data_IF_644943542501
#
_entry.id   IF_644943542501
#
_cell.length_a   1.000
_cell.length_b   1.000
_cell.length_c   1.000
_cell.angle_alpha   90.00
_cell.angle_beta   90.00
_cell.angle_gamma   90.00
#
_symmetry.space_group_name_H-M   'P 1'
#
loop_
_entity.id
_entity.type
_entity.pdbx_description
1 polymer ?
#
# COMPACT_ATOMS: atom_id res chain seq x y z
N UNK A 1 -35.62 51.48 10.07
CA UNK A 1 -35.46 50.90 9.24
C UNK A 1 -33.52 50.78 9.30
N UNK A 2 -32.78 49.26 9.71
CA UNK A 2 -33.01 48.67 8.69
C UNK A 2 -31.30 48.78 8.37
N UNK A 3 -30.13 48.17 9.07
CA UNK A 3 -30.01 46.99 9.02
C UNK A 3 -28.42 46.11 8.58
N UNK A 4 -27.80 45.32 8.97
CA UNK A 4 -26.87 44.26 8.95
C UNK A 4 -25.48 45.41 8.54
N UNK A 5 -24.21 44.88 9.15
CA UNK A 5 -24.00 43.64 9.41
C UNK A 5 -22.80 43.10 8.08
N UNK A 6 -21.78 42.98 8.86
CA UNK A 6 -20.47 42.26 8.32
C UNK A 6 -19.43 42.18 9.47
N UNK A 7 -19.50 41.54 10.46
CA UNK A 7 -18.13 41.12 11.60
C UNK A 7 -17.68 39.96 10.56
N UNK A 8 -16.23 40.58 9.94
CA UNK A 8 -15.24 39.22 9.31
C UNK A 8 -14.84 38.32 10.69
N UNK A 9 -15.34 37.50 10.97
CA UNK A 9 -15.04 36.02 11.65
C UNK A 9 -14.29 35.42 10.69
N UNK A 10 -12.76 35.89 10.61
CA UNK A 10 -11.95 34.71 10.10
C UNK A 10 -12.16 33.42 11.09
N UNK A 11 -12.69 31.99 10.17
CA UNK A 11 -12.78 30.90 10.20
C UNK A 11 -11.12 30.53 10.73
N UNK A 12 -11.05 30.55 12.25
CA UNK A 12 -10.24 29.79 12.86
C UNK A 12 -10.61 28.89 12.79
N UNK A 13 -9.70 27.97 11.62
CA UNK A 13 -9.39 26.53 11.15
C UNK A 13 -8.65 25.56 12.93
N UNK A 14 -9.87 25.66 13.83
CA UNK A 14 -9.64 25.12 14.77
C UNK A 14 -8.48 23.66 14.97
N UNK A 15 -7.32 24.10 15.22
CA UNK A 15 -6.17 22.89 14.34
C UNK A 15 -6.38 22.20 15.97
N UNK A 16 -7.34 20.95 15.80
CA UNK A 16 -7.24 19.90 16.57
C UNK A 16 -5.62 19.53 17.05
N UNK A 17 -5.08 19.60 17.47
CA UNK A 17 -3.62 19.51 18.27
C UNK A 17 -3.98 17.54 18.89
N UNK A 18 -4.24 17.06 18.43
CA UNK A 18 -4.01 15.30 18.96
C UNK A 18 -2.84 15.08 19.28
N UNK A 19 -2.28 15.35 20.95
CA UNK A 19 -1.04 14.93 21.05
C UNK A 19 -1.21 13.50 21.55
N UNK A 20 -0.01 12.56 20.56
CA UNK A 20 -0.06 11.37 20.90
C UNK A 20 1.21 11.40 22.41
N UNK A 21 0.72 10.14 23.10
CA UNK A 21 1.69 9.82 23.98
C UNK A 21 2.35 8.67 23.19
N UNK A 22 3.91 8.11 23.99
CA UNK A 22 4.57 6.81 23.08
C UNK A 22 3.48 6.20 23.60
N UNK A 23 3.63 5.16 22.15
CA UNK A 23 2.23 4.16 22.61
C UNK A 23 3.49 3.21 21.95
N UNK A 24 3.59 2.44 23.18
CA UNK A 24 4.90 1.07 22.89
C UNK A 24 3.58 0.08 22.68
N UNK A 25 4.60 -0.98 21.96
CA UNK A 25 3.68 -2.12 21.86
C UNK A 25 3.05 -2.27 20.68
N UNK A 26 2.57 -0.78 19.79
CA UNK A 26 1.95 -0.92 18.77
C UNK A 26 2.80 -1.17 17.48
N UNK A 27 2.74 -2.14 16.53
CA UNK A 27 3.69 -2.63 15.42
C UNK A 27 2.66 -2.60 13.96
N UNK A 28 1.58 -2.54 14.09
CA UNK A 28 0.98 -2.82 12.81
C UNK A 28 -0.50 -1.25 13.04
N UNK A 29 0.01 -0.06 12.09
CA UNK A 29 -1.33 0.50 11.74
C UNK A 29 -2.57 0.19 10.59
N UNK A 30 -3.65 0.33 10.79
CA UNK A 30 -4.43 0.01 10.02
C UNK A 30 -4.67 1.19 9.34
N UNK A 31 -5.13 1.84 7.90
CA UNK A 31 -5.16 3.05 7.39
C UNK A 31 -6.28 2.81 6.31
N UNK A 32 -7.38 3.36 7.03
CA UNK A 32 -8.61 2.60 5.72
C UNK A 32 -9.12 3.79 5.39
N UNK A 33 -9.61 4.28 3.82
CA UNK A 33 -9.86 5.12 3.17
C UNK A 33 -10.79 4.49 2.29
N UNK A 34 -11.87 5.21 2.89
CA UNK A 34 -12.97 4.70 1.70
C UNK A 34 -13.75 5.90 0.74
N UNK A 35 -13.20 6.69 0.97
CA UNK A 35 -14.16 7.84 -0.20
C UNK A 35 -13.01 8.63 -1.05
N UNK A 36 -11.76 8.40 -1.32
CA UNK A 36 -11.00 9.40 -1.93
C UNK A 36 -10.89 10.80 -1.57
N UNK A 37 -11.96 10.97 -0.65
CA UNK A 37 -12.17 12.85 -0.35
C UNK A 37 -10.93 13.29 0.16
N UNK A 38 -10.66 14.76 0.32
CA UNK A 38 -9.63 15.41 0.97
C UNK A 38 -9.28 15.01 2.13
N UNK A 39 -10.50 14.48 3.12
CA UNK A 39 -10.44 13.91 4.64
C UNK A 39 -8.96 12.71 4.45
N UNK A 40 -8.93 11.88 3.42
CA UNK A 40 -8.20 10.74 3.28
C UNK A 40 -6.72 11.26 2.92
N UNK A 41 -6.29 12.43 2.14
CA UNK A 41 -5.44 12.82 2.49
C UNK A 41 -4.78 13.07 3.82
N UNK A 42 -5.58 13.55 5.19
CA UNK A 42 -5.49 13.90 6.39
C UNK A 42 -5.16 12.85 7.02
N UNK A 43 -5.31 11.52 7.05
CA UNK A 43 -5.01 10.15 7.59
C UNK A 43 -3.31 10.04 7.33
N UNK A 44 -3.04 10.39 5.77
CA UNK A 44 -1.92 9.63 5.61
C UNK A 44 -0.60 10.70 6.15
N UNK A 45 -1.40 12.46 5.73
CA UNK A 45 -0.52 13.56 6.42
C UNK A 45 -0.12 13.12 8.25
N UNK A 46 -0.84 11.98 8.71
CA UNK A 46 -0.69 11.57 10.55
C UNK A 46 0.52 10.60 10.23
N UNK A 47 0.58 9.83 9.21
CA UNK A 47 1.71 8.57 9.24
C UNK A 47 3.26 9.59 10.35
N UNK A 48 3.91 10.54 9.60
CA UNK A 48 5.16 10.68 10.34
C UNK A 48 5.10 11.07 11.81
N UNK A 49 3.77 11.55 12.05
CA UNK A 49 3.25 11.70 13.60
C UNK A 49 3.54 10.29 14.01
N UNK A 50 2.62 9.84 13.59
CA UNK A 50 2.77 7.95 14.07
C UNK A 50 4.33 7.06 14.17
N UNK A 51 5.10 7.53 13.18
CA UNK A 51 6.19 6.78 13.46
C UNK A 51 7.10 7.05 14.32
N UNK A 52 7.07 8.84 14.47
CA UNK A 52 7.32 9.15 16.05
C UNK A 52 6.79 9.23 17.05
N UNK A 53 6.35 8.35 17.27
CA UNK A 53 5.28 8.44 18.61
C UNK A 53 5.02 6.30 18.72
N UNK A 54 5.14 5.31 17.99
CA UNK A 54 5.11 4.14 17.63
C UNK A 54 6.95 3.92 17.11
N UNK A 55 7.68 3.82 18.57
CA UNK A 55 9.01 3.21 17.89
C UNK A 55 8.80 1.88 17.23
N UNK A 56 8.14 1.16 17.56
CA UNK A 56 8.14 -0.46 17.11
C UNK A 56 7.02 -0.45 15.98
N UNK A 57 6.36 0.55 15.17
CA UNK A 57 5.80 0.44 13.83
C UNK A 57 6.03 -0.54 12.69
N UNK A 58 6.21 -1.56 12.70
CA UNK A 58 6.69 -2.21 11.33
C UNK A 58 5.82 -2.37 10.30
N UNK A 59 4.76 -2.29 10.49
CA UNK A 59 3.44 -3.08 9.61
C UNK A 59 2.39 -1.57 9.31
N UNK A 60 2.20 -1.12 7.55
CA UNK A 60 0.98 -0.51 7.65
C UNK A 60 0.22 -1.08 6.75
N UNK A 61 -0.77 -1.58 7.27
CA UNK A 61 -1.83 -1.74 6.34
C UNK A 61 -2.91 -0.99 6.03
N UNK A 62 -3.07 -0.75 4.67
CA UNK A 62 -4.37 0.04 3.99
C UNK A 62 -4.88 -0.83 3.38
N UNK A 63 -6.31 -0.55 3.90
CA UNK A 63 -7.59 -1.38 3.79
C UNK A 63 -8.54 -0.45 2.70
N UNK A 64 -9.27 -1.11 1.77
CA UNK A 64 -9.52 -0.04 0.65
C UNK A 64 -9.70 1.02 0.24
N UNK A 65 -8.22 1.23 0.28
CA UNK A 65 -7.16 2.44 -0.19
C UNK A 65 -7.94 2.37 -1.92
N UNK A 66 -8.77 3.72 -2.21
CA UNK A 66 -8.78 4.10 -3.88
C UNK A 66 -8.42 4.91 -4.38
N UNK A 67 -7.28 5.09 -5.19
CA UNK A 67 -6.34 5.63 -5.91
C UNK A 67 -7.01 5.69 -7.03
N UNK A 68 -7.43 6.66 -7.68
CA UNK A 68 -8.00 7.48 -9.21
C UNK A 68 -6.69 7.76 -10.29
N UNK A 69 -6.59 7.68 -11.50
CA UNK A 69 -5.68 8.69 -12.15
C UNK A 69 -5.85 10.18 -12.18
N UNK A 70 -7.19 10.46 -12.06
CA UNK A 70 -6.89 12.39 -11.74
C UNK A 70 -6.26 12.71 -10.23
N UNK A 71 -6.16 11.43 -9.09
CA UNK A 71 -5.68 11.85 -8.29
C UNK A 71 -4.38 11.90 -7.98
N UNK A 72 -3.27 12.76 -8.33
CA UNK A 72 -1.78 12.60 -8.26
C UNK A 72 -1.01 12.00 -7.03
N UNK A 73 -0.87 10.61 -6.87
CA UNK A 73 -0.65 9.69 -5.36
C UNK A 73 0.62 10.85 -4.65
N UNK A 74 1.17 11.31 -5.38
CA UNK A 74 2.13 12.15 -4.59
C UNK A 74 1.90 13.46 -3.76
N UNK A 75 1.28 14.14 -3.94
CA UNK A 75 0.23 14.54 -3.10
C UNK A 75 -0.26 13.91 -1.31
N UNK A 76 -0.18 13.14 -2.01
CA UNK A 76 -0.85 12.42 0.12
C UNK A 76 -0.03 10.87 0.18
N UNK A 77 0.83 10.61 -0.23
CA UNK A 77 1.66 9.60 -0.13
C UNK A 77 2.83 10.69 1.00
N UNK A 78 2.93 10.32 2.17
CA UNK A 78 3.78 10.77 2.97
C UNK A 78 5.27 9.38 2.61
N UNK A 79 6.36 9.66 1.85
CA UNK A 79 7.59 8.61 1.80
C UNK A 79 8.06 9.22 3.04
N UNK A 80 8.75 7.82 3.63
CA UNK A 80 10.11 7.96 4.71
C UNK A 80 11.05 8.83 4.57
N UNK A 81 11.34 9.49 5.49
CA UNK A 81 13.16 9.66 5.27
C UNK A 81 13.91 8.67 5.70
N UNK A 82 14.99 8.10 5.08
CA UNK A 82 15.92 7.22 5.02
C UNK A 82 15.79 6.99 6.70
N UNK A 83 16.34 6.06 7.78
CA UNK A 83 16.20 5.71 8.79
C UNK A 83 17.32 6.27 9.35
N UNK A 84 17.47 7.09 10.34
CA UNK A 84 18.79 8.28 10.78
C UNK A 84 18.43 7.79 12.34
N UNK A 85 19.89 7.76 13.03
CA UNK A 85 20.28 7.61 14.19
C UNK A 85 19.21 8.26 15.50
N UNK A 86 18.32 9.54 14.63
CA UNK A 86 17.39 10.34 15.80
C UNK A 86 16.05 9.90 15.29
N UNK A 87 15.65 8.57 14.24
CA UNK A 87 14.42 8.27 13.99
C UNK A 87 14.35 7.36 13.22
N UNK A 88 14.37 5.91 13.99
CA UNK A 88 14.79 4.41 13.13
C UNK A 88 13.79 4.26 12.80
N UNK A 89 13.42 4.31 11.40
CA UNK A 89 12.11 4.03 10.80
C UNK A 89 12.57 2.28 10.78
N UNK A 90 11.19 2.17 11.67
CA UNK A 90 11.33 0.53 11.62
C UNK A 90 10.04 -0.32 10.26
N UNK A 91 9.53 0.59 9.58
CA UNK A 91 8.47 0.13 8.52
C UNK A 91 9.13 -0.53 8.05
N UNK A 92 8.65 -1.89 8.27
CA UNK A 92 9.24 -3.41 7.47
C UNK A 92 8.20 -3.87 6.27
N UNK A 93 6.57 -3.77 6.78
CA UNK A 93 5.64 -4.27 5.86
C UNK A 93 4.56 -3.63 5.56
N UNK A 94 4.49 -3.18 4.10
CA UNK A 94 3.30 -2.90 3.35
C UNK A 94 2.31 -3.63 2.98
N UNK A 95 0.98 -4.06 3.80
CA UNK A 95 -0.45 -4.86 3.37
C UNK A 95 -1.37 -3.62 2.33
N UNK A 96 -1.61 -4.00 1.51
CA UNK A 96 -3.03 -3.57 0.82
C UNK A 96 -3.81 -5.06 0.98
N UNK A 97 -5.11 -4.83 1.08
CA UNK A 97 -6.81 -5.69 1.34
C UNK A 97 -7.47 -4.62 0.81
N UNK A 98 -8.91 -5.66 -0.23
CA UNK A 98 -9.78 -4.69 -1.00
C UNK A 98 -9.49 -3.40 -1.21
N UNK A 99 -8.57 -3.23 -1.81
CA UNK A 99 -7.84 -1.37 -2.69
C UNK A 99 -8.15 -1.48 -3.97
N UNK A 100 -8.77 -0.50 -4.67
CA UNK A 100 -8.43 -0.08 -5.90
C UNK A 100 -7.13 0.60 -6.32
N UNK A 101 -6.47 0.69 -7.14
CA UNK A 101 -5.36 1.24 -8.34
C UNK A 101 -6.05 1.11 -9.28
N UNK A 102 -6.01 2.95 -9.86
CA UNK A 102 -6.31 2.62 -11.53
C UNK A 102 -5.29 2.16 -12.12
N UNK A 103 -3.98 1.99 -11.41
CA UNK A 103 -3.03 1.28 -11.83
C UNK A 103 -2.10 0.58 -11.55
N UNK A 104 -1.79 -0.49 -12.22
CA UNK A 104 -0.54 -1.12 -11.64
C UNK A 104 0.93 -0.52 -11.40
N UNK A 105 1.18 0.30 -11.81
CA UNK A 105 2.24 1.17 -12.00
C UNK A 105 1.84 2.27 -10.97
N UNK A 106 0.63 2.31 -9.94
CA UNK A 106 0.14 3.65 -9.04
C UNK A 106 1.06 2.35 -8.07
N UNK A 107 0.11 1.46 -7.79
CA UNK A 107 0.41 0.71 -6.83
C UNK A 107 2.42 0.31 -6.82
N UNK A 108 3.17 -0.13 -7.62
CA UNK A 108 4.23 -0.10 -8.04
C UNK A 108 5.10 1.65 -7.48
N UNK A 109 4.46 2.54 -7.80
CA UNK A 109 5.13 3.74 -7.49
C UNK A 109 5.20 3.81 -6.26
N UNK A 110 4.02 4.01 -5.06
CA UNK A 110 3.68 3.81 -3.94
C UNK A 110 4.85 2.49 -3.40
N UNK A 111 4.59 1.82 -3.59
CA UNK A 111 6.00 0.62 -2.89
C UNK A 111 6.89 0.74 -2.90
N UNK A 112 7.64 1.66 -4.41
CA UNK A 112 8.83 2.05 -4.78
C UNK A 112 9.19 2.98 -3.69
N UNK A 113 8.65 3.94 -3.21
CA UNK A 113 8.78 4.71 -1.71
C UNK A 113 9.32 3.95 -0.64
N UNK A 114 9.05 2.96 -0.61
CA UNK A 114 9.53 1.97 0.68
C UNK A 114 10.41 1.17 0.41
N UNK A 115 10.77 0.59 -1.12
CA UNK A 115 11.44 -1.08 -1.55
C UNK A 115 13.02 -0.65 -0.62
N UNK A 116 14.02 0.40 -0.42
CA UNK A 116 15.57 -0.10 0.43
C UNK A 116 15.12 -0.87 1.72
N UNK A 117 13.87 -0.65 2.96
CA UNK A 117 13.55 -1.05 3.57
C UNK A 117 12.60 -1.95 4.09
N UNK A 118 12.16 -2.43 2.82
CA UNK A 118 10.66 -3.59 2.89
C UNK A 118 11.07 -4.90 2.87
N UNK A 119 10.82 -5.47 3.83
CA UNK A 119 10.69 -7.26 4.07
C UNK A 119 9.28 -7.98 3.97
N UNK A 120 8.27 -7.29 3.30
CA UNK A 120 7.17 -8.24 3.28
C UNK A 120 6.03 -7.17 2.31
N UNK A 121 5.52 -7.70 1.56
CA UNK A 121 4.31 -6.77 0.64
C UNK A 121 3.48 -7.96 0.26
N UNK A 122 2.41 -7.37 1.06
CA UNK A 122 0.77 -8.73 0.88
C UNK A 122 -0.01 -7.28 -0.14
N UNK A 123 -0.61 -8.07 -0.77
CA UNK A 123 -1.55 -8.01 -1.66
C UNK A 123 -2.58 -8.73 -2.14
N UNK A 124 -3.75 -8.28 -1.06
CA UNK A 124 -4.70 -9.59 -1.30
C UNK A 124 -5.81 -8.35 -1.78
N UNK A 125 -7.23 -9.20 -2.83
CA UNK A 125 -8.31 -8.78 -3.32
C UNK A 125 -8.18 -7.26 -3.61
N UNK A 126 -7.00 -7.04 -4.75
CA UNK A 126 -6.74 -6.04 -5.25
C UNK A 126 -7.30 -5.43 -6.04
N UNK A 127 -7.88 -4.58 -6.91
CA UNK A 127 -7.96 -4.24 -8.46
C UNK A 127 -7.16 -3.50 -8.84
N UNK A 128 -6.45 -3.60 -10.06
CA UNK A 128 -5.73 -2.80 -10.79
C UNK A 128 -5.32 -2.70 -12.41
N UNK A 129 -5.06 -2.01 -13.46
CA UNK A 129 -5.76 -1.75 -14.60
C UNK A 129 -4.42 -0.95 -15.07
N UNK A 130 -3.33 -1.27 -16.28
CA UNK A 130 -3.28 -2.86 -17.31
C UNK A 130 -2.46 -3.20 -16.65
N UNK A 131 -1.94 -4.60 -15.97
CA UNK A 131 -1.20 -5.15 -16.24
C UNK A 131 -0.24 -5.16 -14.52
N UNK A 132 -0.33 -6.33 -14.02
CA UNK A 132 0.12 -6.76 -12.86
C UNK A 132 1.89 -7.12 -13.17
N UNK A 133 2.70 -7.47 -14.06
CA UNK A 133 3.93 -7.55 -14.61
C UNK A 133 4.77 -6.32 -14.16
N UNK A 134 4.17 -5.16 -14.22
CA UNK A 134 4.89 -4.22 -13.59
C UNK A 134 5.73 -3.92 -12.38
N UNK A 135 4.38 -4.44 -11.63
CA UNK A 135 4.29 -4.55 -9.84
C UNK A 135 5.44 -5.26 -9.59
N UNK A 136 5.24 -6.54 -10.27
CA UNK A 136 5.98 -7.76 -10.13
C UNK A 136 7.56 -7.55 -10.62
N UNK A 137 7.38 -7.28 -11.24
CA UNK A 137 8.94 -6.43 -11.65
C UNK A 137 9.78 -5.84 -10.44
N UNK A 138 8.92 -4.91 -10.57
CA UNK A 138 9.67 -3.46 -9.74
C UNK A 138 10.02 -4.19 -8.08
N UNK A 139 8.49 -5.31 -7.32
CA UNK A 139 9.11 -5.76 -6.67
C UNK A 139 10.80 -7.08 -6.27
N UNK A 140 10.15 -7.68 -7.69
CA UNK A 140 11.74 -8.43 -7.98
C UNK A 140 13.05 -8.06 -8.33
N UNK A 141 13.00 -6.47 -8.32
CA UNK A 141 14.33 -5.72 -9.04
C UNK A 141 14.93 -4.47 -8.10
N UNK A 142 13.81 -4.21 -7.50
CA UNK A 142 13.54 -2.77 -6.78
C UNK A 142 13.75 -3.31 -5.35
N UNK A 143 13.21 -4.19 -4.65
CA UNK A 143 13.49 -4.60 -3.58
C UNK A 143 14.08 -5.18 -2.80
N UNK A 144 15.44 -5.06 -2.44
CA UNK A 144 16.38 -5.80 -2.22
C UNK A 144 16.35 -6.58 -0.62
N UNK A 145 15.21 -6.36 -0.01
CA UNK A 145 15.03 -6.83 1.39
C UNK A 145 14.21 -7.84 1.47
N UNK A 146 13.64 -8.08 0.59
CA UNK A 146 12.16 -8.21 0.18
C UNK A 146 12.26 -10.28 0.42
N UNK A 147 11.36 -10.54 2.03
CA UNK A 147 12.16 -11.76 2.44
C UNK A 147 10.09 -12.69 2.08
N UNK A 148 9.33 -12.04 2.17
CA UNK A 148 7.69 -12.48 2.19
C UNK A 148 6.90 -11.70 0.60
N UNK A 149 6.56 -12.38 -0.08
CA UNK A 149 5.10 -11.76 -0.70
C UNK A 149 3.86 -12.61 -0.40
N UNK A 150 2.82 -11.50 -0.26
CA UNK A 150 1.45 -12.16 -0.24
C UNK A 150 0.35 -11.34 -1.67
N UNK A 151 -0.23 -12.56 -2.41
CA UNK A 151 -0.74 -11.98 -4.18
C UNK A 151 -1.40 -12.60 -4.09
N UNK A 152 -2.84 -12.66 -3.21
CA UNK A 152 -3.65 -13.04 -3.37
C UNK A 152 -6.02 -12.33 -3.64
N UNK A 153 -6.04 -12.83 -4.69
CA UNK A 153 -7.58 -12.73 -5.18
C UNK A 153 -6.95 -11.59 -5.72
N UNK A 154 -5.85 -11.01 -6.69
CA UNK A 154 -6.11 -9.57 -7.44
C UNK A 154 -6.81 -9.75 -8.62
N UNK A 155 -7.08 -8.75 -9.20
CA UNK A 155 -8.05 -8.84 -10.43
C UNK A 155 -7.18 -7.18 -11.70
N UNK A 156 -7.53 -7.64 -12.84
CA UNK A 156 -7.00 -6.55 -13.99
C UNK A 156 -8.38 -6.61 -14.43
N UNK A 157 -8.69 -5.61 -14.73
CA UNK A 157 -9.98 -5.38 -15.65
C UNK A 157 -11.25 -6.13 -15.55
N UNK A 158 -11.67 -6.03 -14.14
CA UNK A 158 -12.75 -7.25 -13.52
C UNK A 158 -12.92 -8.75 -13.88
N UNK A 159 -11.20 -8.94 -14.43
CA UNK A 159 -11.05 -10.19 -14.36
C UNK A 159 -10.09 -10.80 -13.72
N UNK A 160 -9.93 -11.93 -12.96
CA UNK A 160 -9.15 -12.54 -11.83
C UNK A 160 -7.77 -12.49 -12.62
N UNK A 161 -6.99 -12.50 -11.81
CA UNK A 161 -5.04 -12.71 -12.05
C UNK A 161 -5.45 -14.26 -11.59
N UNK A 162 -4.86 -14.89 -12.52
CA UNK A 162 -4.03 -15.97 -12.38
C UNK A 162 -2.58 -16.15 -12.62
N UNK A 163 -2.03 -17.50 -12.04
CA UNK A 163 -0.63 -17.58 -11.75
C UNK A 163 -0.38 -19.14 -12.12
N UNK A 164 -0.20 -19.17 -13.54
CA UNK A 164 0.40 -20.91 -13.56
C UNK A 164 1.81 -21.17 -13.47
N UNK A 165 2.04 -22.05 -11.96
CA UNK A 165 3.31 -22.03 -11.56
C UNK A 165 3.98 -23.56 -12.30
N UNK A 166 5.22 -23.49 -12.07
CA UNK A 166 6.30 -24.10 -13.05
C UNK A 166 5.35 -25.90 -13.39
N UNK A 167 4.97 -26.45 -11.82
CA UNK A 167 4.44 -27.52 -11.79
C UNK A 167 3.27 -27.81 -12.69
N UNK A 168 2.52 -26.65 -13.30
CA UNK A 168 1.26 -26.07 -14.43
C UNK A 168 0.17 -26.20 -13.35
N UNK A 169 0.63 -25.99 -12.25
CA UNK A 169 -0.59 -25.38 -11.47
C UNK A 169 -1.00 -24.30 -11.58
N UNK A 170 -2.72 -23.76 -11.55
CA UNK A 170 -3.27 -22.62 -11.81
C UNK A 170 -3.94 -22.29 -10.65
N UNK A 171 -3.67 -20.99 -10.05
CA UNK A 171 -4.18 -20.59 -9.04
C UNK A 171 -4.17 -19.12 -9.17
N UNK A 172 -4.77 -18.20 -7.91
CA UNK A 172 -5.14 -16.95 -7.55
C UNK A 172 -3.83 -16.56 -6.74
N UNK A 173 -2.60 -17.11 -6.89
CA UNK A 173 -1.70 -16.59 -6.19
C UNK A 173 -1.56 -17.11 -4.64
N UNK A 174 -2.61 -18.06 -4.35
CA UNK A 174 -2.58 -18.41 -2.60
C UNK A 174 -1.56 -19.15 -2.87
N UNK A 175 -0.69 -20.42 -3.51
CA UNK A 175 0.06 -20.80 -3.22
C UNK A 175 1.66 -20.50 -3.10
N UNK A 176 1.72 -18.62 -3.51
CA UNK A 176 3.09 -17.61 -3.32
C UNK A 176 3.65 -17.74 -1.77
N UNK A 177 2.73 -17.86 -0.84
CA UNK A 177 3.62 -17.61 0.28
C UNK A 177 4.44 -19.46 0.64
N UNK A 178 3.93 -19.87 0.01
CA UNK A 178 4.77 -21.78 -0.22
C UNK A 178 5.88 -22.04 -1.23
N UNK A 179 5.72 -21.42 -2.57
CA UNK A 179 6.35 -21.01 -3.46
C UNK A 179 7.83 -20.17 -2.98
N UNK A 180 7.62 -19.15 -2.10
CA UNK A 180 8.72 -18.00 -1.88
C UNK A 180 9.36 -18.62 -0.38
N UNK A 181 8.69 -19.86 0.48
CA UNK A 181 9.68 -20.76 1.56
C UNK A 181 10.22 -21.62 0.71
N UNK A 182 9.59 -22.33 -0.16
CA UNK A 182 10.34 -23.26 -1.05
C UNK A 182 11.62 -22.80 -1.95
N UNK A 183 11.29 -21.46 -2.12
CA UNK A 183 12.10 -21.59 -3.85
C UNK A 183 13.24 -19.82 -3.31
N UNK A 184 12.36 -19.35 -2.48
CA UNK A 184 12.63 -17.67 -2.16
C UNK A 184 11.79 -16.77 -3.15
N UNK A 185 11.85 -15.58 -2.75
CA UNK A 185 10.93 -14.19 -3.25
C UNK A 185 11.60 -14.20 -4.72
N UNK A 186 12.71 -14.24 -5.00
CA UNK A 186 13.30 -13.74 -6.29
C UNK A 186 12.63 -14.60 -7.40
N UNK A 187 12.86 -16.01 -7.17
CA UNK A 187 12.53 -16.96 -8.32
C UNK A 187 11.04 -17.29 -8.21
N UNK A 188 10.48 -16.86 -6.73
CA UNK A 188 8.43 -17.09 -6.69
C UNK A 188 8.09 -15.90 -7.69
N UNK A 189 8.56 -14.80 -7.65
CA UNK A 189 8.14 -13.96 -8.26
C UNK A 189 8.68 -14.06 -9.74
N UNK A 190 9.70 -14.44 -10.34
CA UNK A 190 9.97 -15.37 -11.94
C UNK A 190 8.94 -16.28 -12.26
N UNK A 191 8.81 -16.81 -11.70
CA UNK A 191 7.62 -18.24 -12.20
C UNK A 191 6.48 -17.25 -12.03
N UNK A 192 5.62 -16.46 -10.99
CA UNK A 192 4.60 -15.51 -11.63
C UNK A 192 5.04 -15.00 -12.42
N UNK A 193 5.98 -13.81 -13.03
CA UNK A 193 5.82 -12.89 -14.10
C UNK A 193 5.31 -14.31 -15.36
N UNK A 194 6.39 -15.47 -15.15
CA UNK A 194 6.29 -16.43 -16.70
C UNK A 194 4.62 -17.13 -16.42
N UNK A 195 4.11 -16.79 -15.68
CA UNK A 195 2.75 -17.90 -15.63
C UNK A 195 1.99 -16.87 -15.36
N UNK A 196 2.07 -15.55 -15.36
CA UNK A 196 0.53 -14.39 -15.07
C UNK A 196 -0.20 -14.67 -16.29
N UNK A 197 -1.26 -14.77 -15.83
CA UNK A 197 -2.50 -14.49 -16.90
C UNK A 197 -4.01 -13.75 -16.35
N UNK A 198 -4.38 -13.40 -17.40
CA UNK A 198 -5.75 -13.36 -16.92
C UNK A 198 -7.10 -14.46 -16.95
N UNK A 199 -7.87 -14.93 -15.75
CA UNK A 199 -8.82 -15.81 -15.59
C UNK A 199 -9.78 -15.01 -15.85
N UNK A 200 -11.04 -16.16 -15.32
CA UNK A 200 -12.57 -15.15 -15.92
C UNK A 200 -12.88 -13.85 -15.28
N UNK A 201 -13.90 -13.93 -15.95
CA UNK A 201 -14.85 -12.21 -15.42
C UNK A 201 -15.23 -12.49 -14.16
N UNK A 202 -14.86 -11.52 -13.22
CA UNK A 202 -15.65 -11.39 -11.83
C UNK A 202 -17.02 -10.61 -12.16
N UNK A 203 -18.50 -11.62 -12.04
CA UNK A 203 -19.99 -11.05 -12.36
C UNK A 203 -19.90 -10.59 -10.72
#
# INVERSE_FOLDING_TARGET
RGGLGAGGEEGREDAVVVEFGVMEGVRCVMVEIRTGRAEDAQHHRCLPHLFAHCPGLDTIHYDSLYIDQHKPMTAYIWVPPPPSPSSPFTLRRLRFTRSIFWHASALADFVRAYAPVLTAVHVSQLCATPDWSVFLLMLRDECPLLEDVVFEGNVCRFREVEVVWADGVVDRGESVGRVVKEKGVREALGEMLGGLRLGKDVM
#
